data_IF_302695407985
#
_entry.id   IF_302695407985
#
_cell.length_a   1.000
_cell.length_b   1.000
_cell.length_c   1.000
_cell.angle_alpha   90.00
_cell.angle_beta   90.00
_cell.angle_gamma   90.00
#
_symmetry.space_group_name_H-M   'P 1'
#
loop_
_entity.id
_entity.type
_entity.pdbx_description
1 polymer ?
#
# COMPACT_ATOMS: atom_id res chain seq x y z
N UNK A 1 20.06 -3.25 -19.84
CA UNK A 1 18.99 -4.12 -19.93
C UNK A 1 18.23 -4.91 -19.07
N UNK A 2 19.08 -6.03 -18.08
CA UNK A 2 18.01 -6.08 -17.25
C UNK A 2 17.68 -5.45 -16.04
N UNK A 3 19.10 -4.05 -15.69
CA UNK A 3 18.89 -3.37 -14.04
C UNK A 3 17.98 -2.29 -14.90
N UNK A 4 17.84 -1.65 -15.63
CA UNK A 4 16.55 -0.90 -16.36
C UNK A 4 15.74 -1.25 -15.52
N UNK A 5 15.17 -2.02 -16.59
CA UNK A 5 13.74 -3.29 -16.24
C UNK A 5 13.55 -3.01 -14.53
N UNK A 6 14.83 -3.74 -14.24
CA UNK A 6 14.55 -3.89 -12.58
C UNK A 6 13.96 -2.47 -11.98
N UNK A 7 14.82 -1.95 -12.63
CA UNK A 7 14.22 -0.20 -12.05
C UNK A 7 12.77 0.34 -12.51
N UNK A 8 12.60 0.20 -13.38
CA UNK A 8 10.89 0.74 -13.87
C UNK A 8 10.10 0.11 -13.08
N UNK A 9 10.33 -1.57 -13.03
CA UNK A 9 9.50 -2.06 -12.27
C UNK A 9 9.03 -1.72 -10.48
N UNK A 10 10.31 -1.57 -10.02
CA UNK A 10 10.54 -0.69 -8.68
C UNK A 10 10.28 0.37 -8.63
N UNK A 11 10.31 0.89 -9.64
CA UNK A 11 9.56 2.88 -9.70
C UNK A 11 7.87 2.88 -9.74
N UNK A 12 7.66 1.53 -10.48
CA UNK A 12 6.25 1.04 -11.05
C UNK A 12 5.72 0.70 -9.39
N UNK A 13 5.97 0.05 -8.84
CA UNK A 13 5.73 -0.45 -7.17
C UNK A 13 5.48 0.37 -6.30
N UNK A 14 6.81 1.60 -6.66
CA UNK A 14 7.09 2.42 -5.24
C UNK A 14 5.93 3.57 -5.58
N UNK A 15 5.19 3.85 -6.56
CA UNK A 15 4.41 4.85 -7.32
C UNK A 15 2.35 3.75 -6.78
N UNK A 16 2.51 2.69 -6.89
CA UNK A 16 1.33 1.88 -7.24
C UNK A 16 1.52 2.00 -5.15
N UNK A 17 2.03 1.89 -3.94
CA UNK A 17 2.19 2.11 -2.77
C UNK A 17 1.80 3.22 -2.16
N UNK A 18 2.52 4.40 -3.17
CA UNK A 18 2.11 5.76 -2.54
C UNK A 18 0.32 6.33 -3.32
N UNK A 19 0.32 5.91 -4.08
CA UNK A 19 -1.01 5.61 -4.26
C UNK A 19 -2.05 4.99 -3.35
N UNK A 20 -1.84 3.83 -2.92
CA UNK A 20 -2.27 3.61 -2.14
C UNK A 20 -3.01 4.09 -0.90
N UNK A 21 -1.85 4.69 -0.33
CA UNK A 21 -1.68 5.25 1.07
C UNK A 21 -2.04 6.09 1.15
N UNK A 22 -1.49 7.28 -0.20
CA UNK A 22 -1.55 8.50 0.49
C UNK A 22 -2.86 8.95 -0.11
N UNK A 23 -3.53 8.48 -1.67
CA UNK A 23 -4.69 9.13 -2.25
C UNK A 23 -5.83 8.23 -2.32
N UNK A 24 -5.84 6.94 -2.13
CA UNK A 24 -6.35 6.07 -2.26
C UNK A 24 -7.11 5.35 -0.98
N UNK A 25 -6.53 5.85 0.57
CA UNK A 25 -6.47 5.11 1.63
C UNK A 25 -8.22 5.04 2.03
N UNK A 26 -9.00 5.67 1.34
CA UNK A 26 -10.62 5.31 1.71
C UNK A 26 -11.38 5.36 1.08
N UNK A 27 -10.67 4.80 -0.76
CA UNK A 27 -11.48 3.82 -2.15
C UNK A 27 -11.87 2.42 -1.93
N UNK A 28 -13.00 2.36 -1.95
CA UNK A 28 -13.28 0.95 -2.42
C UNK A 28 -12.84 0.58 -3.44
N UNK A 29 -11.91 -0.17 -3.38
CA UNK A 29 -11.69 -0.91 -5.08
C UNK A 29 -11.51 -2.34 -4.77
N UNK A 30 -11.44 -3.40 -5.99
CA UNK A 30 -11.26 -4.42 -6.09
C UNK A 30 -10.33 -5.79 -5.04
N UNK A 31 -8.93 -4.68 -5.18
CA UNK A 31 -8.24 -5.17 -4.87
C UNK A 31 -8.68 -5.30 -2.83
N UNK A 32 -8.83 -4.83 -2.42
CA UNK A 32 -9.34 -4.93 -0.74
C UNK A 32 -9.69 -5.96 -0.58
N UNK A 33 -9.49 -6.44 0.68
CA UNK A 33 -9.66 -7.83 0.87
C UNK A 33 -11.22 -8.00 1.92
N UNK A 34 -12.09 -9.00 1.25
CA UNK A 34 -12.72 -9.28 1.95
C UNK A 34 -14.18 -8.08 1.17
N UNK A 35 -14.94 -7.41 2.46
CA UNK A 35 -15.65 -6.87 1.98
C UNK A 35 -15.32 -5.18 2.31
N UNK A 36 -14.03 -5.06 2.39
CA UNK A 36 -13.34 -3.45 3.11
C UNK A 36 -13.93 -2.70 2.02
N UNK A 37 -14.05 -1.70 2.05
CA UNK A 37 -14.38 -0.31 1.12
C UNK A 37 -13.18 0.77 1.82
N UNK A 38 -12.26 0.46 2.73
CA UNK A 38 -10.68 1.75 3.15
C UNK A 38 -9.87 0.16 3.62
N UNK A 39 -8.82 0.89 3.96
CA UNK A 39 -7.50 0.44 4.23
C UNK A 39 -7.55 0.23 5.78
N UNK A 40 -8.54 0.64 6.31
CA UNK A 40 -8.65 0.24 8.03
C UNK A 40 -9.55 -0.79 7.80
N UNK A 41 -10.67 -0.95 7.53
CA UNK A 41 -11.56 -2.15 7.14
C UNK A 41 -10.87 -3.00 7.01
N UNK A 42 -9.71 -3.13 5.93
CA UNK A 42 -9.32 -4.13 5.43
C UNK A 42 -8.51 -4.71 6.70
N UNK A 43 -7.63 -4.36 7.35
CA UNK A 43 -7.15 -4.20 8.37
C UNK A 43 -8.04 -4.94 9.45
N UNK A 44 -9.26 -4.68 9.96
CA UNK A 44 -9.80 -5.32 10.81
C UNK A 44 -10.06 -6.58 10.40
N UNK A 45 -10.73 -6.58 8.82
CA UNK A 45 -10.76 -8.08 8.09
C UNK A 45 -9.87 -8.93 8.76
N UNK A 46 -8.73 -8.62 8.34
CA UNK A 46 -7.39 -9.28 8.75
C UNK A 46 -7.56 -9.67 10.20
N UNK A 47 -8.37 -9.05 11.19
CA UNK A 47 -8.16 -9.44 12.62
C UNK A 47 -6.85 -8.39 13.51
N UNK A 48 -6.58 -7.19 12.68
CA UNK A 48 -5.59 -6.85 13.45
C UNK A 48 -6.03 -5.27 13.87
N UNK A 49 -5.25 -4.58 14.62
CA UNK A 49 -5.51 -3.55 15.60
C UNK A 49 -5.26 -2.25 14.66
N UNK A 50 -5.87 -1.51 15.10
CA UNK A 50 -6.15 -0.09 13.69
C UNK A 50 -4.94 0.65 14.06
N UNK A 51 -3.93 0.51 15.37
CA UNK A 51 -2.72 1.25 15.17
C UNK A 51 -1.54 0.69 13.62
N UNK A 52 -2.09 -0.67 13.77
CA UNK A 52 -0.92 -1.54 13.19
C UNK A 52 -0.99 -1.06 11.33
N UNK A 53 -2.62 -0.40 11.00
CA UNK A 53 -2.39 0.38 9.62
C UNK A 53 -1.53 1.60 9.30
N UNK A 54 -1.23 2.09 10.15
CA UNK A 54 -0.48 3.46 10.29
C UNK A 54 0.95 2.99 10.69
N UNK A 55 1.18 2.13 11.08
CA UNK A 55 2.72 1.69 11.30
C UNK A 55 2.79 0.89 9.82
N UNK A 56 2.21 -0.01 9.41
CA UNK A 56 2.93 -0.59 8.09
C UNK A 56 2.75 0.31 6.84
N UNK A 57 1.80 1.29 6.92
CA UNK A 57 1.87 2.55 6.06
C UNK A 57 2.69 3.48 6.13
N UNK A 58 3.44 3.78 6.93
CA UNK A 58 4.64 4.61 7.37
C UNK A 58 6.13 3.68 7.11
N UNK A 59 5.49 2.22 7.38
CA UNK A 59 7.09 1.59 6.49
C UNK A 59 7.03 1.65 5.39
N UNK A 60 5.66 1.04 4.82
CA UNK A 60 5.69 0.81 3.07
C UNK A 60 6.06 2.37 2.21
N UNK A 61 5.59 3.83 2.75
CA UNK A 61 5.55 4.87 2.34
C UNK A 61 7.47 5.03 2.65
N UNK A 62 7.70 4.71 3.67
CA UNK A 62 9.52 4.90 3.63
C UNK A 62 10.07 3.95 3.35
N UNK A 63 9.79 2.86 2.83
CA UNK A 63 10.51 2.33 2.06
C UNK A 63 10.56 2.13 -0.03
N UNK A 64 9.43 2.71 0.15
CA UNK A 64 8.42 3.05 -1.25
C UNK A 64 9.53 4.81 -1.60
N UNK A 65 9.74 5.33 -0.82
CA UNK A 65 10.68 6.73 -1.17
C UNK A 65 11.66 6.40 -0.89
N UNK A 66 12.63 5.66 -0.18
CA UNK A 66 14.13 5.12 -0.36
C UNK A 66 14.56 4.71 -1.18
N UNK A 67 13.87 4.10 -2.75
CA UNK A 67 13.30 3.74 -3.71
C UNK A 67 15.05 4.10 -4.56
#
# INVERSE_FOLDING_TARGET
MMDELVMVLQITIAVVIIAVWIFRPRLETDFRAGNAKNIVEEFAIYGLPKWSVYVIGATKLTLASLL
#
